data_IF_071832037072
#
_entry.id   IF_071832037072
#
_cell.length_a   1.000
_cell.length_b   1.000
_cell.length_c   1.000
_cell.angle_alpha   90.00
_cell.angle_beta   90.00
_cell.angle_gamma   90.00
#
_symmetry.space_group_name_H-M   'P 1'
#
loop_
_entity.id
_entity.type
_entity.pdbx_description
1 polymer ?
#
# COMPACT_ATOMS: atom_id res chain seq x y z
N UNK A 1 -71.75 27.68 -10.79
CA UNK A 1 -70.88 28.63 -9.23
C UNK A 1 -71.72 27.33 -8.35
N UNK A 2 -70.69 26.52 -8.34
CA UNK A 2 -71.45 25.66 -6.84
C UNK A 2 -69.72 24.94 -6.61
N UNK A 3 -69.41 25.22 -5.26
CA UNK A 3 -68.03 25.29 -4.90
C UNK A 3 -68.50 23.65 -3.69
N UNK A 4 -67.47 22.92 -3.63
CA UNK A 4 -67.48 21.71 -3.02
C UNK A 4 -66.09 21.60 -2.50
N UNK A 5 -66.15 22.36 -1.66
CA UNK A 5 -64.79 22.05 -0.73
C UNK A 5 -65.25 20.48 0.00
N UNK A 6 -64.11 19.18 0.28
CA UNK A 6 -63.82 18.98 1.31
C UNK A 6 -62.33 18.66 1.57
N UNK A 7 -62.13 18.34 2.51
CA UNK A 7 -60.49 18.47 2.74
C UNK A 7 -59.98 17.05 2.91
N UNK A 8 -58.71 17.14 2.77
CA UNK A 8 -57.73 15.80 2.49
C UNK A 8 -56.60 16.38 3.05
N UNK A 9 -56.00 16.15 4.22
CA UNK A 9 -54.89 16.27 5.03
C UNK A 9 -53.92 15.64 4.20
N UNK A 10 -53.20 16.38 3.30
CA UNK A 10 -52.02 15.97 2.59
C UNK A 10 -50.83 16.21 4.02
N UNK A 11 -50.61 15.51 5.17
CA UNK A 11 -49.72 14.99 5.72
C UNK A 11 -47.94 14.81 4.80
N UNK A 12 -47.84 15.83 3.96
CA UNK A 12 -46.92 15.95 3.34
C UNK A 12 -45.25 15.93 4.31
N UNK A 13 -45.44 14.99 5.38
CA UNK A 13 -43.74 14.63 5.97
C UNK A 13 -43.29 13.83 4.91
N UNK A 14 -42.30 14.36 3.95
CA UNK A 14 -41.12 13.99 3.09
C UNK A 14 -39.76 13.00 4.84
N UNK A 15 -40.09 11.90 5.29
CA UNK A 15 -39.84 11.97 6.12
C UNK A 15 -37.86 11.66 5.49
N UNK A 16 -37.46 12.53 6.24
CA UNK A 16 -35.69 12.55 5.50
C UNK A 16 -35.21 11.50 5.80
N UNK A 17 -34.81 10.68 4.84
CA UNK A 17 -34.28 9.16 5.16
C UNK A 17 -32.75 9.50 5.95
N UNK A 18 -31.92 8.74 6.28
CA UNK A 18 -30.58 8.96 7.01
C UNK A 18 -29.70 9.29 5.44
N UNK A 19 -28.98 10.99 5.64
CA UNK A 19 -28.38 11.10 4.28
C UNK A 19 -26.86 11.30 4.49
N UNK A 20 -26.29 10.64 3.27
CA UNK A 20 -24.57 10.55 3.83
C UNK A 20 -24.19 11.85 3.11
N UNK A 21 -23.45 12.83 3.62
CA UNK A 21 -22.70 14.28 2.55
C UNK A 21 -21.53 14.10 3.24
N UNK A 22 -20.56 14.57 2.46
CA UNK A 22 -18.98 14.98 2.66
C UNK A 22 -19.18 15.63 4.04
N UNK A 23 -18.17 15.75 5.27
CA UNK A 23 -17.86 16.32 6.07
C UNK A 23 -17.18 17.55 5.99
N UNK A 24 -16.22 17.23 4.84
CA UNK A 24 -14.99 18.27 4.38
C UNK A 24 -14.97 18.01 3.02
N UNK A 25 -14.66 19.39 2.53
CA UNK A 25 -13.61 18.76 0.89
C UNK A 25 -12.56 19.98 1.05
N UNK A 26 -11.60 18.86 0.56
CA UNK A 26 -10.03 19.46 0.57
C UNK A 26 -9.62 19.44 -0.55
N UNK A 27 -8.74 20.48 -0.90
CA UNK A 27 -8.66 21.36 -2.06
C UNK A 27 -7.06 21.44 -2.00
N UNK A 28 -6.26 21.66 -3.04
CA UNK A 28 -4.71 21.29 -2.50
C UNK A 28 -3.88 20.59 -3.79
N UNK A 29 -4.55 19.20 -4.46
CA UNK A 29 -3.86 18.84 -5.36
C UNK A 29 -4.65 20.03 -7.18
N UNK A 30 -3.62 19.51 -7.65
CA UNK A 30 -3.66 20.64 -8.98
C UNK A 30 -4.18 19.62 -10.32
N UNK A 31 -4.06 18.12 -10.23
CA UNK A 31 -4.62 17.19 -11.00
C UNK A 31 -5.37 15.87 -10.20
N UNK A 32 -5.70 14.78 -10.82
CA UNK A 32 -5.89 13.40 -10.17
C UNK A 32 -5.73 13.20 -8.94
N UNK A 33 -6.57 12.71 -7.37
CA UNK A 33 -5.92 12.16 -7.00
C UNK A 33 -6.14 10.98 -6.80
N UNK A 34 -5.12 9.87 -6.58
CA UNK A 34 -5.17 8.67 -7.22
C UNK A 34 -5.35 8.05 -5.79
N UNK A 35 -4.35 7.98 -4.66
CA UNK A 35 -4.71 7.72 -3.10
C UNK A 35 -4.41 8.33 -2.31
N UNK A 36 -5.05 7.94 -0.71
CA UNK A 36 -5.44 8.74 0.52
C UNK A 36 -4.82 7.41 1.70
N UNK A 37 -4.04 7.77 2.78
CA UNK A 37 -4.30 7.13 3.33
C UNK A 37 -4.16 8.45 4.68
N UNK A 38 -5.13 7.58 5.94
CA UNK A 38 -4.79 8.11 7.78
C UNK A 38 -3.79 7.44 8.06
N UNK A 39 -3.90 8.87 9.09
CA UNK A 39 -2.66 8.29 10.20
C UNK A 39 -3.40 7.30 11.37
N UNK A 40 -1.85 6.27 11.42
CA UNK A 40 -2.70 4.88 12.00
C UNK A 40 -3.03 5.92 14.20
N UNK A 41 -2.46 6.64 14.09
CA UNK A 41 -2.91 7.36 15.03
C UNK A 41 -3.80 8.48 15.32
N UNK A 42 -4.38 9.16 14.27
CA UNK A 42 -5.62 10.21 14.40
C UNK A 42 -6.44 9.86 13.16
N UNK A 43 -7.55 9.68 13.30
CA UNK A 43 -8.09 10.08 12.31
C UNK A 43 -9.05 11.46 11.88
N UNK A 44 -7.79 12.54 12.82
CA UNK A 44 -8.33 13.73 12.04
C UNK A 44 -7.04 14.21 10.93
N UNK A 45 -5.91 13.21 11.17
CA UNK A 45 -4.87 13.39 9.96
C UNK A 45 -4.70 12.27 8.59
N UNK A 46 -4.48 12.89 7.54
CA UNK A 46 -3.80 11.87 6.87
C UNK A 46 -3.20 12.40 5.59
N UNK A 47 -3.19 11.69 4.65
CA UNK A 47 -1.97 11.92 3.26
C UNK A 47 -2.15 11.88 2.03
N UNK A 48 -2.67 12.47 0.88
CA UNK A 48 -2.68 12.24 0.09
C UNK A 48 -1.66 12.50 -1.38
N UNK A 49 -2.16 11.76 -2.30
CA UNK A 49 -1.17 12.00 -3.87
C UNK A 49 -1.82 11.66 -5.30
N UNK A 50 -1.31 11.90 -6.17
CA UNK A 50 -1.69 12.12 -7.22
C UNK A 50 -0.75 12.62 -8.48
N UNK A 51 -1.71 12.92 -9.70
CA UNK A 51 -0.77 13.51 -10.83
C UNK A 51 -0.21 14.55 -11.05
N UNK A 52 -0.08 15.24 -10.26
CA UNK A 52 0.71 16.63 -9.78
C UNK A 52 2.13 16.47 -8.91
N UNK A 53 2.28 14.68 -8.94
CA UNK A 53 3.28 14.93 -8.32
C UNK A 53 3.88 14.95 -7.07
N UNK A 54 2.33 15.35 -6.20
CA UNK A 54 2.85 15.72 -4.88
C UNK A 54 2.37 14.81 -3.95
N UNK A 55 3.06 14.75 -2.60
CA UNK A 55 2.32 14.25 -1.41
C UNK A 55 2.10 15.23 -0.63
N UNK A 56 1.03 15.44 -0.46
CA UNK A 56 0.22 16.42 0.71
C UNK A 56 -0.45 15.78 2.11
N UNK A 57 0.14 16.62 3.07
CA UNK A 57 -0.47 16.28 4.48
C UNK A 57 -1.55 16.87 4.96
N UNK A 58 -2.62 16.65 5.42
CA UNK A 58 -3.83 17.33 6.25
C UNK A 58 -3.76 17.24 7.24
N UNK A 59 -4.82 18.10 8.26
CA UNK A 59 -4.94 17.90 9.19
C UNK A 59 -6.90 18.67 9.76
N UNK A 60 -7.33 17.89 9.62
CA UNK A 60 -9.11 18.48 9.69
C UNK A 60 -9.66 19.18 10.90
N UNK A 61 -8.31 19.08 11.82
CA UNK A 61 -9.06 20.30 13.06
C UNK A 61 -8.30 21.47 12.82
N UNK A 62 -7.18 21.38 11.77
CA UNK A 62 -6.90 23.23 11.47
C UNK A 62 -7.55 23.76 10.26
N UNK A 63 -8.06 22.99 9.37
CA UNK A 63 -8.95 23.27 8.32
C UNK A 63 -8.87 22.35 7.34
N UNK A 64 -9.63 22.56 5.74
CA UNK A 64 -9.50 21.92 4.94
C UNK A 64 -8.49 22.31 3.50
N UNK A 65 -7.34 23.11 4.09
CA UNK A 65 -6.52 23.30 3.35
C UNK A 65 -5.22 22.47 3.71
N UNK A 66 -4.05 22.34 3.27
CA UNK A 66 -2.76 21.69 3.22
C UNK A 66 -2.41 22.34 4.44
N UNK A 67 -1.63 20.96 5.63
CA UNK A 67 -0.89 21.51 6.29
C UNK A 67 0.81 21.41 5.48
N UNK A 68 1.05 20.23 4.81
CA UNK A 68 2.10 20.09 4.40
C UNK A 68 1.98 19.93 2.64
N UNK A 69 2.58 20.48 1.67
CA UNK A 69 2.31 20.29 0.50
C UNK A 69 3.99 19.71 0.20
N UNK A 70 4.61 18.79 -0.66
CA UNK A 70 5.66 18.70 -0.92
C UNK A 70 5.47 18.21 -2.40
N UNK A 71 5.88 19.30 -2.94
CA UNK A 71 6.11 19.51 -4.55
C UNK A 71 7.00 18.45 -4.83
N UNK A 72 6.91 17.79 -6.30
CA UNK A 72 8.14 17.07 -7.22
C UNK A 72 7.98 15.99 -5.76
N UNK A 73 7.58 14.87 -5.31
CA UNK A 73 7.78 14.40 -4.33
C UNK A 73 8.72 12.99 -5.47
N UNK A 74 7.98 12.55 -6.33
CA UNK A 74 8.32 11.96 -7.77
C UNK A 74 8.84 12.72 -8.39
N UNK A 75 9.31 11.97 -9.65
CA UNK A 75 9.31 12.74 -11.11
C UNK A 75 8.46 12.46 -12.20
N UNK A 76 7.44 11.70 -11.48
CA UNK A 76 6.22 10.91 -12.25
C UNK A 76 4.98 11.66 -11.52
N UNK A 77 3.70 11.13 -11.51
CA UNK A 77 2.69 10.76 -11.59
C UNK A 77 2.61 9.84 -10.17
N UNK A 78 2.18 9.98 -8.94
CA UNK A 78 2.64 9.11 -7.63
C UNK A 78 0.87 8.30 -7.74
N UNK A 79 0.50 6.82 -7.83
CA UNK A 79 -0.01 6.15 -7.90
C UNK A 79 -0.89 5.51 -6.35
N UNK A 80 0.06 5.92 -5.21
CA UNK A 80 -0.28 5.34 -4.39
C UNK A 80 0.42 5.52 -3.04
N UNK A 81 -0.34 5.91 -2.04
CA UNK A 81 0.77 6.21 -0.45
C UNK A 81 0.09 4.99 0.84
N UNK A 82 1.27 4.77 1.64
CA UNK A 82 0.42 4.48 2.69
C UNK A 82 1.40 5.00 3.70
N UNK A 83 0.61 4.58 5.06
CA UNK A 83 1.00 5.47 6.01
C UNK A 83 2.01 3.95 7.13
N UNK A 84 2.79 3.89 8.11
CA UNK A 84 3.20 2.84 8.71
C UNK A 84 2.80 2.73 9.99
N UNK A 85 2.02 1.83 10.04
CA UNK A 85 1.10 1.49 11.41
C UNK A 85 2.06 1.26 12.46
N UNK A 86 3.54 1.21 12.41
CA UNK A 86 3.65 0.82 13.44
C UNK A 86 4.85 2.34 14.51
N UNK A 87 4.92 3.44 13.25
CA UNK A 87 5.70 4.54 13.42
C UNK A 87 5.34 5.30 12.43
N UNK A 88 4.21 6.30 12.65
CA UNK A 88 3.49 7.52 12.51
C UNK A 88 4.08 8.65 11.56
N UNK A 89 5.74 8.29 11.96
CA UNK A 89 6.49 9.39 11.18
C UNK A 89 6.57 8.80 9.85
N UNK A 90 6.50 7.61 9.29
CA UNK A 90 6.85 6.93 7.85
C UNK A 90 5.78 6.52 6.92
N UNK A 91 5.91 7.35 5.73
CA UNK A 91 5.45 7.33 4.54
C UNK A 91 5.77 6.57 3.35
N UNK A 92 5.07 6.13 2.81
CA UNK A 92 5.60 5.13 1.60
C UNK A 92 4.58 5.96 0.18
N UNK A 93 5.52 6.49 -0.76
CA UNK A 93 5.23 6.65 -1.97
C UNK A 93 5.27 5.87 -2.90
N UNK A 94 4.35 5.24 -3.92
CA UNK A 94 4.60 4.73 -5.07
C UNK A 94 4.32 5.40 -6.56
N UNK A 95 5.03 5.35 -7.62
CA UNK A 95 5.52 6.11 -8.49
C UNK A 95 5.32 5.45 -9.60
N UNK A 96 4.71 6.37 -11.50
CA UNK A 96 5.15 6.25 -12.18
C UNK A 96 6.58 5.75 -12.89
N UNK A 97 7.10 6.87 -12.30
CA UNK A 97 8.85 6.57 -12.26
C UNK A 97 9.56 5.75 -12.10
N UNK A 98 8.57 4.58 -11.39
CA UNK A 98 9.21 2.84 -11.47
C UNK A 98 9.85 2.93 -9.69
N UNK A 99 9.98 3.86 -8.85
CA UNK A 99 10.20 4.28 -7.80
C UNK A 99 9.15 4.11 -6.56
N UNK A 100 9.77 3.17 -5.24
CA UNK A 100 9.02 3.94 -4.01
C UNK A 100 9.78 4.62 -3.15
N UNK A 101 9.15 5.83 -2.56
CA UNK A 101 9.81 6.64 -1.93
C UNK A 101 9.56 6.71 -0.40
N UNK A 102 10.86 6.76 0.54
CA UNK A 102 10.19 6.69 1.66
C UNK A 102 10.39 8.19 2.05
N UNK A 103 9.61 8.54 2.95
CA UNK A 103 9.70 9.81 3.74
C UNK A 103 9.45 9.73 5.09
N UNK A 104 9.72 11.02 6.06
CA UNK A 104 10.20 11.42 7.42
C UNK A 104 8.87 12.35 7.61
N UNK A 105 7.77 12.61 7.59
CA UNK A 105 7.08 13.47 8.12
C UNK A 105 7.39 15.00 9.10
N UNK A 106 8.71 14.70 9.68
CA UNK A 106 9.54 15.13 10.38
C UNK A 106 10.38 15.99 9.98
N UNK A 107 10.93 15.48 8.77
CA UNK A 107 12.00 16.51 7.71
C UNK A 107 10.44 17.09 7.07
N UNK A 108 9.77 16.73 6.48
CA UNK A 108 9.15 17.92 5.69
C UNK A 108 8.42 19.14 5.98
N UNK A 109 9.21 20.07 4.96
CA UNK A 109 8.54 21.57 5.66
C UNK A 109 8.09 21.78 4.44
N UNK A 110 6.76 22.83 4.90
CA UNK A 110 5.94 23.75 4.39
C UNK A 110 6.72 24.25 2.64
N UNK A 111 7.83 24.44 2.63
CA UNK A 111 8.62 25.19 1.37
C UNK A 111 8.73 24.54 -0.08
N UNK A 112 8.25 23.12 0.16
CA UNK A 112 8.52 22.03 -0.93
C UNK A 112 9.60 21.29 -0.77
N UNK A 113 10.76 21.61 -0.25
CA UNK A 113 11.87 20.75 0.11
C UNK A 113 11.48 19.51 1.46
N UNK A 114 10.99 18.50 0.67
CA UNK A 114 10.63 17.46 1.69
C UNK A 114 11.67 16.20 0.76
N UNK A 115 12.74 16.04 0.83
CA UNK A 115 13.49 14.90 -0.22
C UNK A 115 12.92 13.33 0.79
N UNK A 116 12.98 12.56 -0.04
CA UNK A 116 12.70 10.89 0.36
C UNK A 116 13.88 10.91 1.09
N UNK A 117 13.74 10.21 2.67
CA UNK A 117 14.74 9.47 3.01
C UNK A 117 15.47 8.23 2.65
N UNK A 118 14.72 7.61 1.80
CA UNK A 118 14.78 6.75 1.20
C UNK A 118 14.53 6.68 -0.61
N UNK A 119 15.22 5.78 -1.06
CA UNK A 119 14.49 5.74 -2.63
C UNK A 119 14.77 4.44 -2.85
N UNK A 120 13.54 3.51 -3.07
CA UNK A 120 13.75 2.19 -3.69
C UNK A 120 13.63 2.07 -5.01
N UNK A 121 14.85 1.15 -5.36
CA UNK A 121 14.65 1.23 -6.64
C UNK A 121 14.74 -0.33 -7.27
N UNK A 122 13.83 -0.85 -7.95
CA UNK A 122 13.91 -2.40 -8.29
C UNK A 122 12.42 -2.73 -9.19
N UNK A 123 11.59 -2.10 -9.36
CA UNK A 123 10.43 -1.97 -10.23
C UNK A 123 11.22 -1.61 -11.39
N UNK A 124 10.57 -2.24 -12.69
CA UNK A 124 10.62 -1.71 -14.43
C UNK A 124 9.66 -1.14 -14.56
N UNK A 125 8.26 -0.75 -14.40
CA UNK A 125 7.51 -0.19 -14.79
C UNK A 125 6.61 0.67 -13.48
N UNK A 126 5.55 1.20 -14.20
CA UNK A 126 4.85 1.90 -12.65
C UNK A 126 4.89 1.51 -11.06
N UNK A 127 4.72 1.72 -10.15
CA UNK A 127 4.80 1.10 -9.14
C UNK A 127 2.90 1.34 -9.12
N UNK A 128 2.15 0.42 -8.70
CA UNK A 128 0.49 0.83 -8.11
C UNK A 128 -0.23 0.71 -7.33
N UNK A 129 0.80 -0.25 -6.19
CA UNK A 129 0.10 -0.20 -4.93
C UNK A 129 1.39 -0.58 -3.94
N UNK A 130 1.54 0.14 -2.71
CA UNK A 130 2.68 0.05 -1.62
C UNK A 130 1.84 -0.14 -0.20
N UNK A 131 1.80 -1.17 0.81
CA UNK A 131 1.63 -1.15 2.03
C UNK A 131 3.03 -2.09 2.35
N UNK A 132 2.50 -0.91 3.63
CA UNK A 132 3.32 -1.77 5.16
C UNK A 132 3.20 -2.94 5.40
N UNK A 133 3.53 -3.65 6.01
CA UNK A 133 3.18 -5.15 6.75
C UNK A 133 3.00 -4.77 8.22
N UNK A 134 1.39 -5.24 8.81
CA UNK A 134 0.80 -5.06 9.83
C UNK A 134 1.63 -5.66 11.01
N UNK A 135 2.57 -6.75 10.75
CA UNK A 135 3.23 -7.47 11.62
C UNK A 135 4.30 -7.00 12.03
N UNK A 136 5.11 -6.53 11.15
CA UNK A 136 6.83 -5.72 11.08
C UNK A 136 6.93 -4.70 10.69
N UNK A 137 7.74 -3.65 11.58
CA UNK A 137 7.65 -2.90 11.33
C UNK A 137 8.98 -2.28 10.52
N UNK A 138 9.49 -2.36 10.24
CA UNK A 138 10.42 -2.78 8.73
C UNK A 138 10.11 -2.71 7.67
N UNK A 139 9.08 -3.25 7.50
CA UNK A 139 8.69 -4.59 6.01
C UNK A 139 7.68 -3.97 5.40
N UNK A 140 7.56 -3.81 4.14
CA UNK A 140 6.43 -3.17 3.03
C UNK A 140 6.61 -3.81 1.87
N UNK A 141 5.48 -4.09 1.19
CA UNK A 141 5.43 -4.61 -0.32
C UNK A 141 5.18 -3.65 -0.97
N UNK A 142 5.49 -3.75 -2.44
CA UNK A 142 5.16 -3.04 -3.90
C UNK A 142 4.76 -3.80 -4.37
N UNK A 143 3.39 -3.38 -5.32
CA UNK A 143 3.62 -4.22 -6.86
C UNK A 143 3.09 -3.15 -8.00
N UNK A 144 3.49 -3.60 -9.16
CA UNK A 144 3.90 -2.78 -9.94
C UNK A 144 3.32 -3.32 -11.61
N UNK A 145 3.30 -2.72 -12.11
CA UNK A 145 2.80 -3.45 -13.91
C UNK A 145 3.90 -3.59 -14.80
N UNK A 146 5.45 -4.11 -14.06
CA UNK A 146 5.98 -5.29 -14.43
C UNK A 146 5.55 -6.44 -14.04
N UNK A 147 4.75 -7.22 -13.27
CA UNK A 147 3.93 -8.10 -12.59
C UNK A 147 5.16 -9.00 -11.26
N UNK A 148 5.40 -7.73 -11.12
CA UNK A 148 5.94 -8.19 -9.75
C UNK A 148 5.46 -7.62 -8.32
N UNK A 149 6.08 -8.46 -7.59
CA UNK A 149 5.37 -7.68 -6.17
C UNK A 149 6.70 -7.89 -5.45
N UNK A 150 7.03 -6.66 -5.02
CA UNK A 150 8.15 -6.97 -4.23
C UNK A 150 8.33 -6.41 -2.57
N UNK A 151 8.81 -7.51 -1.86
CA UNK A 151 8.87 -6.93 -0.35
C UNK A 151 9.91 -6.42 0.48
N UNK A 152 9.64 -5.79 0.62
CA UNK A 152 11.05 -5.00 1.16
C UNK A 152 11.28 -4.64 2.71
N UNK A 153 12.53 -4.54 3.13
CA UNK A 153 13.13 -4.18 4.86
C UNK A 153 13.99 -3.31 4.52
N UNK A 154 13.46 -2.14 5.21
CA UNK A 154 14.22 -0.81 4.93
C UNK A 154 15.48 -0.94 5.91
N UNK A 155 14.88 -1.48 7.01
CA UNK A 155 16.31 -1.86 8.08
C UNK A 155 17.58 -2.91 7.61
N UNK A 156 17.22 -3.28 6.57
CA UNK A 156 18.29 -3.95 5.71
C UNK A 156 19.07 -2.93 4.50
N UNK A 157 18.28 -2.11 4.40
CA UNK A 157 19.19 -0.77 3.57
C UNK A 157 20.65 -0.23 4.04
N UNK A 158 21.43 -0.43 3.26
CA UNK A 158 22.88 -0.09 3.60
C UNK A 158 24.21 -1.16 4.76
N UNK A 159 23.41 -2.35 5.29
CA UNK A 159 24.28 -3.27 5.69
C UNK A 159 24.57 -3.72 4.48
N UNK A 160 25.97 -4.30 4.34
CA UNK A 160 26.59 -5.27 3.44
C UNK A 160 26.12 -6.41 3.82
N UNK A 161 25.67 -7.40 3.09
CA UNK A 161 25.44 -8.95 3.01
C UNK A 161 26.52 -9.13 2.18
N UNK A 162 27.34 -9.71 3.62
CA UNK A 162 28.66 -10.63 2.95
C UNK A 162 28.02 -11.95 2.35
N UNK A 163 27.56 -11.65 1.22
CA UNK A 163 27.35 -12.65 0.24
C UNK A 163 28.51 -12.55 -1.02
N UNK A 164 29.16 -13.74 -1.24
CA UNK A 164 30.57 -13.99 -2.48
C UNK A 164 29.53 -13.82 -3.39
N UNK A 165 30.65 -12.89 -4.29
CA UNK A 165 30.20 -11.95 -5.05
C UNK A 165 29.96 -13.07 -6.59
N UNK A 166 28.73 -13.10 -7.19
CA UNK A 166 28.50 -13.56 -8.39
C UNK A 166 26.79 -12.97 -9.20
N UNK A 167 26.12 -12.68 -8.07
CA UNK A 167 25.03 -12.11 -9.02
C UNK A 167 24.98 -10.53 -9.02
N UNK A 168 23.75 -9.80 -10.03
CA UNK A 168 23.38 -8.37 -10.18
C UNK A 168 23.39 -8.03 -8.32
N UNK A 169 23.85 -6.69 -8.64
CA UNK A 169 23.39 -5.96 -7.24
C UNK A 169 21.68 -6.36 -6.85
N UNK A 170 21.53 -6.94 -6.16
CA UNK A 170 20.24 -6.59 -5.56
C UNK A 170 20.04 -5.51 -4.67
N UNK A 171 18.80 -4.84 -5.35
CA UNK A 171 18.46 -3.17 -4.72
C UNK A 171 18.68 -3.51 -3.50
N UNK A 172 18.73 -2.70 -2.60
CA UNK A 172 18.69 -2.44 -1.48
C UNK A 172 18.02 -2.67 -0.47
N UNK A 173 17.52 -3.30 0.62
CA UNK A 173 16.64 -3.49 1.33
C UNK A 173 15.14 -4.56 0.63
N UNK A 174 15.69 -4.94 -0.40
CA UNK A 174 15.03 -5.93 -1.41
C UNK A 174 15.38 -7.40 -0.75
N UNK A 175 14.21 -7.65 -0.10
CA UNK A 175 13.97 -8.75 0.91
C UNK A 175 13.63 -10.64 0.19
N UNK A 176 12.35 -10.14 -0.66
CA UNK A 176 11.64 -10.94 -1.62
C UNK A 176 10.74 -10.67 -3.04
N UNK A 177 10.89 -11.46 -3.52
CA UNK A 177 10.17 -11.03 -5.10
C UNK A 177 8.97 -12.02 -5.34
N UNK A 178 8.04 -11.89 -5.74
CA UNK A 178 6.72 -12.55 -6.17
C UNK A 178 7.02 -12.62 -7.83
N UNK A 179 7.25 -13.26 -8.09
CA UNK A 179 7.11 -13.69 -9.52
C UNK A 179 6.01 -14.18 -10.35
N UNK A 180 4.66 -14.60 -9.15
CA UNK A 180 3.59 -15.27 -9.80
C UNK A 180 2.75 -15.43 -11.09
N UNK A 181 2.54 -13.93 -11.01
CA UNK A 181 1.53 -13.10 -11.82
C UNK A 181 2.26 -13.26 -13.26
N UNK A 182 1.50 -12.78 -14.33
CA UNK A 182 1.68 -13.00 -15.73
C UNK A 182 1.48 -11.62 -16.34
N UNK A 183 0.98 -10.76 -15.88
CA UNK A 183 0.46 -9.37 -15.99
C UNK A 183 0.97 -8.43 -14.77
N UNK A 184 0.55 -6.97 -15.13
CA UNK A 184 0.45 -6.34 -14.25
C UNK A 184 0.35 -6.65 -12.50
N UNK A 185 0.42 -6.49 -11.72
CA UNK A 185 -0.16 -6.62 -10.12
C UNK A 185 -0.78 -5.52 -9.69
N UNK A 186 -2.23 -5.28 -10.02
CA UNK A 186 -2.97 -3.96 -9.55
C UNK A 186 -3.07 -3.97 -8.33
N UNK A 187 -3.51 -4.88 -7.57
CA UNK A 187 -3.51 -4.58 -6.26
C UNK A 187 -2.81 -6.00 -5.03
N UNK A 188 -2.64 -5.92 -3.70
CA UNK A 188 -2.40 -6.96 -2.75
C UNK A 188 -2.30 -6.44 -1.44
N UNK A 189 -2.80 -7.52 -0.45
CA UNK A 189 -2.99 -6.95 0.92
C UNK A 189 -2.43 -8.04 1.84
N UNK A 190 -1.67 -7.70 3.09
CA UNK A 190 -1.40 -8.34 3.98
C UNK A 190 -2.41 -9.12 4.83
N UNK A 191 -2.09 -10.73 5.09
CA UNK A 191 -3.30 -11.35 6.03
C UNK A 191 -2.86 -10.92 7.40
N UNK A 192 -3.61 -10.17 7.94
CA UNK A 192 -3.43 -9.62 9.51
C UNK A 192 -3.45 -10.53 10.27
N UNK A 193 -4.30 -12.15 10.24
CA UNK A 193 -4.28 -12.84 10.88
C UNK A 193 -3.63 -14.23 10.36
N UNK A 194 -2.49 -14.26 9.45
CA UNK A 194 -1.18 -14.73 9.13
C UNK A 194 -0.18 -14.20 8.74
N UNK A 195 0.67 -14.16 9.39
CA UNK A 195 1.74 -12.99 9.29
C UNK A 195 2.53 -13.16 7.50
N UNK A 196 2.91 -12.93 7.19
CA UNK A 196 3.82 -13.38 6.04
C UNK A 196 3.06 -14.07 4.28
N UNK A 197 1.46 -14.00 5.03
CA UNK A 197 0.42 -14.81 4.36
C UNK A 197 0.04 -13.35 2.92
N UNK A 198 -0.15 -13.13 1.96
CA UNK A 198 -0.07 -12.22 1.42
C UNK A 198 -0.97 -12.60 0.18
N UNK A 199 -2.40 -11.89 -0.04
CA UNK A 199 -3.44 -11.86 -1.34
C UNK A 199 -2.75 -10.91 -1.95
N UNK A 200 -2.71 -11.24 -3.54
CA UNK A 200 -2.18 -10.28 -4.64
C UNK A 200 -3.47 -10.60 -6.38
N UNK A 201 -3.59 -9.80 -6.96
CA UNK A 201 -4.34 -10.00 -7.71
C UNK A 201 -3.73 -8.95 -9.02
N UNK A 202 -3.90 -9.63 -10.30
CA UNK A 202 -3.57 -9.28 -11.66
C UNK A 202 -4.73 -8.74 -12.54
N UNK A 203 -4.26 -7.99 -13.57
CA UNK A 203 -5.12 -8.26 -14.39
C UNK A 203 -3.95 -8.19 -15.67
N UNK A 204 -4.70 -9.00 -16.87
CA UNK A 204 -4.48 -9.77 -17.82
C UNK A 204 -5.21 -9.54 -18.87
N UNK A 205 -6.30 -8.53 -19.01
CA UNK A 205 -7.00 -8.18 -19.72
C UNK A 205 -6.44 -7.84 -21.16
N UNK A 206 -5.41 -7.49 -21.66
CA UNK A 206 -4.42 -7.14 -22.70
C UNK A 206 -3.43 -7.84 -23.47
N UNK A 207 -3.20 -8.78 -22.54
CA UNK A 207 -1.84 -9.76 -23.29
C UNK A 207 -2.14 -10.86 -23.13
N UNK A 208 -3.01 -11.80 -22.28
CA UNK A 208 -2.87 -13.04 -22.29
C UNK A 208 -3.86 -14.24 -22.99
N UNK A 209 -4.85 -13.22 -22.81
CA UNK A 209 -6.60 -13.75 -23.11
C UNK A 209 -7.12 -14.75 -22.12
N UNK A 210 -6.44 -14.92 -20.90
CA UNK A 210 -6.59 -15.53 -19.99
C UNK A 210 -6.94 -14.00 -19.22
N UNK A 211 -8.01 -14.49 -18.43
CA UNK A 211 -8.39 -13.04 -17.28
C UNK A 211 -7.33 -13.33 -16.06
N UNK A 212 -7.70 -11.90 -15.31
CA UNK A 212 -7.26 -11.89 -14.11
C UNK A 212 -6.66 -12.55 -13.13
N UNK A 213 -5.56 -12.50 -12.40
CA UNK A 213 -5.54 -13.73 -11.53
C UNK A 213 -5.65 -13.41 -10.15
N UNK A 214 -5.89 -14.25 -9.16
CA UNK A 214 -5.59 -13.62 -7.53
C UNK A 214 -4.80 -15.05 -7.13
N UNK A 215 -4.04 -14.26 -6.47
CA UNK A 215 -2.69 -15.61 -5.77
C UNK A 215 -2.92 -15.39 -4.27
N UNK A 216 -3.23 -16.14 -3.56
CA UNK A 216 -2.69 -16.30 -2.03
C UNK A 216 -1.63 -16.85 -1.84
N UNK A 217 -0.34 -16.62 -1.04
CA UNK A 217 1.36 -16.75 -1.27
C UNK A 217 1.67 -16.20 0.27
N UNK A 218 2.32 -17.26 0.39
CA UNK A 218 3.27 -16.97 1.53
C UNK A 218 4.70 -17.09 1.60
N UNK A 219 5.63 -16.33 1.79
CA UNK A 219 7.29 -16.63 1.71
C UNK A 219 7.58 -17.82 2.73
N UNK A 220 8.50 -18.39 2.78
CA UNK A 220 9.44 -19.34 3.01
C UNK A 220 9.65 -18.63 4.38
N UNK A 221 9.67 -19.64 5.41
CA UNK A 221 10.28 -19.16 7.30
C UNK A 221 11.81 -18.93 6.80
N UNK A 222 12.17 -20.24 6.10
CA UNK A 222 13.95 -19.65 5.73
C UNK A 222 14.29 -18.23 5.17
N UNK A 223 13.50 -17.70 4.83
CA UNK A 223 13.77 -16.67 4.20
C UNK A 223 13.57 -15.40 5.28
N UNK A 224 12.98 -15.55 6.47
CA UNK A 224 12.71 -14.39 7.35
C UNK A 224 13.24 -15.03 8.79
N UNK A 225 13.22 -15.99 9.16
CA UNK A 225 13.76 -16.68 10.28
C UNK A 225 15.01 -17.76 10.51
N UNK A 226 15.80 -17.59 11.36
CA UNK A 226 16.94 -18.55 11.35
C UNK A 226 16.63 -19.53 10.78
N UNK A 227 17.55 -20.34 9.98
CA UNK A 227 17.93 -21.75 9.12
C UNK A 227 17.33 -22.39 10.40
N UNK A 228 18.18 -22.52 11.50
CA UNK A 228 18.14 -23.63 13.03
C UNK A 228 16.84 -23.91 13.75
N UNK A 229 16.65 -22.62 13.41
CA UNK A 229 14.79 -22.46 14.18
C UNK A 229 13.55 -23.35 13.37
N UNK A 230 13.91 -22.90 12.13
CA UNK A 230 12.43 -23.26 11.07
C UNK A 230 13.22 -24.55 10.90
N UNK A 231 14.16 -25.14 11.15
CA UNK A 231 14.60 -26.98 10.72
C UNK A 231 14.55 -27.41 12.00
N UNK A 232 14.07 -26.66 13.15
CA UNK A 232 13.93 -27.47 14.42
C UNK A 232 12.59 -27.39 14.85
N UNK A 233 11.88 -26.50 14.13
CA UNK A 233 10.18 -26.46 14.21
C UNK A 233 9.82 -27.55 13.22
N UNK A 234 10.52 -27.96 12.10
CA UNK A 234 9.96 -28.52 11.00
C UNK A 234 10.21 -30.25 11.61
N UNK A 235 11.29 -30.10 12.01
CA UNK A 235 11.13 -31.78 12.69
C UNK A 235 10.29 -31.94 13.94
N UNK A 236 9.52 -31.04 14.31
CA UNK A 236 8.39 -31.18 15.44
C UNK A 236 7.30 -31.89 14.60
N UNK A 237 7.27 -31.40 13.26
CA UNK A 237 5.95 -31.75 12.86
C UNK A 237 6.29 -32.78 11.52
N UNK A 238 7.44 -33.22 11.41
CA UNK A 238 7.47 -34.32 10.57
C UNK A 238 7.00 -35.59 10.32
N UNK A 239 6.74 -35.90 11.56
CA UNK A 239 6.13 -37.63 11.53
C UNK A 239 4.72 -36.80 11.29
N UNK A 240 3.78 -36.13 11.80
CA UNK A 240 2.64 -35.27 11.07
C UNK A 240 2.39 -35.07 9.66
N UNK A 241 3.37 -34.59 8.87
CA UNK A 241 3.41 -34.30 7.08
C UNK A 241 3.42 -35.56 6.48
N UNK A 242 4.10 -36.87 6.96
CA UNK A 242 4.72 -38.10 6.53
C UNK A 242 3.40 -38.11 6.45
N UNK A 243 2.13 -38.34 7.72
CA UNK A 243 1.19 -39.23 7.80
C UNK A 243 0.21 -38.25 7.01
N UNK A 244 0.30 -37.28 6.82
CA UNK A 244 -1.20 -36.36 5.97
C UNK A 244 -0.71 -36.82 3.82
N UNK A 245 0.31 -37.11 3.73
CA UNK A 245 1.42 -37.47 2.34
C UNK A 245 0.95 -38.89 2.23
N UNK A 246 0.00 -39.78 3.10
CA UNK A 246 -0.17 -41.48 3.19
C UNK A 246 -1.39 -41.47 2.81
N UNK A 247 -2.63 -40.61 2.86
CA UNK A 247 -3.98 -41.05 2.66
C UNK A 247 -4.33 -40.89 1.25
N UNK A 248 -4.57 -41.95 0.70
CA UNK A 248 -4.84 -42.12 -0.91
C UNK A 248 -6.09 -41.09 -1.05
#
# INVERSE_FOLDING_TARGET
MIKLDIPGEGNDKTAEGPSVGPRGIFCGHEDTVEDVAFCPSSAQEFCSVGDDSCLILWDARVGTGPTIKVEKAHDADLHCVDWNPHDDNLILTGSADNTVRMFDRRNLTSNGVGSPIYKFEGHRAAVLCVQWSPDESSVFGSSAEDGLLNIWDYDKVGKKVERPSKSPSTPAGLFFQHAGHRDKVVDFHWNASDPWTVVSVSDDCDSTGGGGTLQIWRMSDLIYRPEEEVLAELEKFKSHVISCASKP
#
